data_IF_769113254838
#
_entry.id   IF_769113254838
#
_cell.length_a   1.000
_cell.length_b   1.000
_cell.length_c   1.000
_cell.angle_alpha   90.00
_cell.angle_beta   90.00
_cell.angle_gamma   90.00
#
_symmetry.space_group_name_H-M   'P 1'
#
loop_
_entity.id
_entity.type
_entity.pdbx_description
1 polymer ?
#
# COMPACT_ATOMS: atom_id res chain seq x y z
N UNK A 1 11.97 -7.28 9.74
CA UNK A 1 11.76 -7.34 8.79
C UNK A 1 11.37 -6.60 7.76
N UNK A 2 12.37 -7.18 5.99
CA UNK A 2 12.89 -5.77 5.07
C UNK A 2 11.09 -5.76 4.28
N UNK A 3 10.18 -6.91 4.63
CA UNK A 3 9.08 -7.27 3.44
C UNK A 3 7.90 -7.61 3.92
N UNK A 4 6.62 -7.11 4.20
CA UNK A 4 5.57 -8.00 4.29
C UNK A 4 4.55 -8.16 3.16
N UNK A 5 4.29 -9.42 2.93
CA UNK A 5 3.79 -9.23 1.48
C UNK A 5 1.82 -9.33 1.96
N UNK A 6 1.45 -9.17 0.88
CA UNK A 6 0.00 -8.75 0.82
C UNK A 6 -0.21 -9.73 -0.41
N UNK A 7 -1.98 -10.34 0.01
CA UNK A 7 -2.07 -11.72 -0.64
C UNK A 7 -3.86 -11.14 -0.38
N UNK A 8 -4.80 -11.23 -2.12
CA UNK A 8 -6.28 -11.21 -1.73
C UNK A 8 -6.79 -12.32 -1.11
N UNK A 9 -7.51 -12.02 0.15
CA UNK A 9 -8.24 -12.66 0.83
C UNK A 9 -9.84 -12.48 0.30
N UNK A 10 -10.50 -11.37 0.41
CA UNK A 10 -11.95 -11.51 -0.46
C UNK A 10 -11.60 -9.79 -1.15
N UNK A 11 -12.74 -9.95 -1.71
CA UNK A 11 -13.04 -8.27 -2.33
C UNK A 11 -13.39 -8.06 -4.20
N UNK A 12 -13.92 -6.66 -4.54
CA UNK A 12 -14.00 -7.15 -5.52
C UNK A 12 -12.56 -6.90 -6.69
N UNK A 13 -11.64 -7.76 -6.86
CA UNK A 13 -10.74 -7.90 -7.50
C UNK A 13 -10.54 -9.69 -7.79
N UNK A 14 -10.53 -9.73 -8.82
CA UNK A 14 -9.67 -10.98 -9.29
C UNK A 14 -7.97 -11.14 -8.89
N UNK A 15 -7.59 -10.48 -8.78
CA UNK A 15 -6.12 -10.40 -8.52
C UNK A 15 -5.86 -8.82 -7.83
N UNK A 16 -4.95 -9.43 -6.28
CA UNK A 16 -4.60 -8.53 -5.87
C UNK A 16 -3.70 -8.67 -4.99
N UNK A 17 -2.33 -8.47 -5.31
CA UNK A 17 -0.93 -8.92 -4.61
C UNK A 17 -0.40 -7.69 -4.36
N UNK A 18 0.72 -7.63 -3.54
CA UNK A 18 1.75 -6.58 -3.17
C UNK A 18 2.30 -6.89 -1.77
N UNK A 19 3.55 -5.94 -1.55
CA UNK A 19 4.01 -5.51 -0.39
C UNK A 19 4.72 -4.08 0.40
N UNK A 20 4.40 -4.75 1.21
CA UNK A 20 5.08 -3.18 2.04
C UNK A 20 6.62 -3.85 2.18
N UNK A 21 7.15 -2.59 1.59
CA UNK A 21 8.80 -2.89 1.27
C UNK A 21 9.65 -1.57 2.50
N UNK A 22 10.84 -2.26 3.60
CA UNK A 22 10.90 -1.13 4.64
C UNK A 22 12.34 -0.88 4.18
N UNK A 23 13.18 -0.18 3.14
CA UNK A 23 14.62 -0.02 2.97
C UNK A 23 14.89 0.83 3.95
N UNK A 24 15.54 0.01 5.13
CA UNK A 24 17.02 1.36 5.38
C UNK A 24 17.39 2.44 4.92
N UNK A 25 17.55 3.17 5.34
CA UNK A 25 18.30 4.25 4.63
C UNK A 25 19.64 4.68 5.81
N UNK A 26 19.30 4.66 6.97
CA UNK A 26 20.19 5.37 7.49
C UNK A 26 19.85 4.33 9.37
N UNK A 27 20.64 4.75 10.16
CA UNK A 27 20.30 4.62 11.95
C UNK A 27 18.80 4.92 12.33
N UNK A 28 18.92 6.10 12.27
CA UNK A 28 17.41 6.90 12.13
C UNK A 28 16.09 7.15 10.71
N UNK A 29 16.32 6.72 9.93
CA UNK A 29 15.89 6.82 8.57
C UNK A 29 15.31 5.40 8.20
N UNK A 30 14.25 5.41 7.39
CA UNK A 30 13.82 4.12 6.81
C UNK A 30 12.74 4.98 5.96
N UNK A 31 12.97 4.40 4.24
CA UNK A 31 12.11 4.03 2.99
C UNK A 31 11.25 2.95 3.50
N UNK A 32 9.93 3.97 3.47
CA UNK A 32 8.56 2.52 3.32
C UNK A 32 7.66 2.69 2.18
N UNK A 33 7.78 1.84 1.58
CA UNK A 33 7.27 1.86 -0.32
C UNK A 33 5.87 0.84 -0.31
N UNK A 34 4.88 0.86 -0.86
CA UNK A 34 3.64 0.16 -0.91
C UNK A 34 3.70 -0.58 -2.50
N UNK A 35 3.67 -1.83 -2.74
CA UNK A 35 3.46 -2.43 -4.18
C UNK A 35 2.75 -2.91 -3.96
N UNK A 36 1.77 -2.83 -5.40
CA UNK A 36 0.45 -3.72 -5.22
C UNK A 36 0.04 -3.68 -6.67
N UNK A 37 0.03 -5.01 -7.06
CA UNK A 37 -0.64 -5.08 -8.57
C UNK A 37 -1.77 -5.87 -8.47
N UNK A 38 -2.83 -5.59 -9.69
CA UNK A 38 -4.16 -6.01 -9.20
C UNK A 38 -4.87 -5.66 -10.83
N UNK A 39 -6.15 -6.35 -10.38
CA UNK A 39 -7.20 -6.85 -11.66
C UNK A 39 -8.36 -6.95 -10.69
N UNK A 40 -9.33 -5.60 -11.39
CA UNK A 40 -10.98 -5.68 -10.83
C UNK A 40 -11.65 -6.48 -11.54
N UNK A 41 -12.55 -7.14 -10.67
CA UNK A 41 -13.59 -8.40 -11.03
C UNK A 41 -14.27 -7.64 -12.37
N UNK A 42 -14.79 -6.94 -11.52
CA UNK A 42 -15.74 -6.12 -13.20
C UNK A 42 -15.19 -4.79 -13.87
N UNK A 43 -15.77 -4.65 -15.05
CA UNK A 43 -15.46 -3.49 -16.04
C UNK A 43 -15.87 -2.21 -15.16
N UNK A 44 -17.32 -2.49 -14.82
CA UNK A 44 -18.10 -1.09 -13.96
C UNK A 44 -17.19 -0.99 -12.71
N UNK A 45 -16.50 -1.93 -11.66
CA UNK A 45 -15.71 -1.27 -10.91
C UNK A 45 -14.30 -0.77 -11.07
N UNK A 46 -13.65 -1.44 -12.26
CA UNK A 46 -12.68 -0.98 -12.79
C UNK A 46 -12.93 0.60 -13.22
N UNK A 47 -13.98 1.20 -13.81
CA UNK A 47 -14.22 2.67 -14.34
C UNK A 47 -15.08 3.48 -13.04
N UNK A 48 -15.43 2.73 -12.17
CA UNK A 48 -16.11 3.83 -10.69
C UNK A 48 -14.51 3.88 -10.20
N UNK A 49 -13.74 2.85 -9.49
CA UNK A 49 -12.47 3.21 -8.84
C UNK A 49 -11.38 3.48 -9.48
N UNK A 50 -11.23 2.53 -10.48
CA UNK A 50 -9.62 2.72 -11.15
C UNK A 50 -9.05 4.10 -11.16
N UNK A 51 -9.52 4.90 -11.56
CA UNK A 51 -9.24 6.21 -11.38
C UNK A 51 -8.85 6.97 -10.33
N UNK A 52 -9.40 6.30 -9.16
CA UNK A 52 -8.76 6.75 -7.49
C UNK A 52 -7.57 5.79 -6.92
N UNK A 53 -7.59 4.80 -7.84
CA UNK A 53 -7.24 3.57 -7.04
C UNK A 53 -5.38 4.05 -6.25
N UNK A 54 -4.89 4.59 -7.90
CA UNK A 54 -3.11 5.03 -7.24
C UNK A 54 -3.63 6.29 -5.77
N UNK A 55 -4.65 7.26 -6.14
CA UNK A 55 -4.99 7.84 -4.54
C UNK A 55 -5.14 7.57 -3.46
N UNK A 56 -5.44 6.35 -3.57
CA UNK A 56 -5.90 5.33 -2.27
C UNK A 56 -4.38 4.66 -2.17
N UNK A 57 -3.67 4.09 -2.76
CA UNK A 57 -2.21 3.42 -2.49
C UNK A 57 -1.48 4.58 -1.54
N UNK A 58 -1.53 5.73 -1.97
CA UNK A 58 -0.58 6.66 -1.70
C UNK A 58 -1.15 6.99 -0.55
N UNK A 59 -2.74 7.31 -0.42
CA UNK A 59 -3.25 7.65 1.20
C UNK A 59 -2.15 6.79 2.07
N UNK A 60 -2.65 5.26 1.54
CA UNK A 60 -2.31 4.28 2.93
C UNK A 60 -0.52 4.54 3.16
N UNK A 61 0.38 5.18 2.25
CA UNK A 61 1.85 4.96 2.26
C UNK A 61 1.91 6.17 3.80
N UNK A 62 0.99 7.43 3.02
CA UNK A 62 0.99 8.83 4.06
C UNK A 62 0.40 8.70 5.10
N UNK A 63 -0.27 7.69 5.25
CA UNK A 63 -1.01 7.39 6.94
C UNK A 63 -0.42 6.32 7.51
N UNK A 64 0.43 5.00 6.86
CA UNK A 64 1.50 4.33 7.76
C UNK A 64 2.31 5.67 8.09
N UNK A 65 3.15 6.46 7.46
CA UNK A 65 4.04 7.30 7.77
C UNK A 65 3.76 8.37 8.63
N UNK A 66 2.61 9.02 8.79
CA UNK A 66 1.92 10.03 9.94
C UNK A 66 1.53 9.20 11.03
N UNK A 67 1.15 8.11 11.14
CA UNK A 67 1.62 6.86 12.74
C UNK A 67 2.69 6.45 13.04
N UNK A 68 3.65 6.11 12.10
CA UNK A 68 4.50 6.40 12.70
C UNK A 68 5.49 7.25 13.25
N UNK A 69 5.38 8.38 12.75
CA UNK A 69 5.70 9.81 13.26
C UNK A 69 5.04 9.99 14.90
N UNK A 70 3.55 9.59 14.55
CA UNK A 70 2.67 10.01 16.18
C UNK A 70 3.26 9.11 16.93
N UNK A 71 3.82 7.54 16.51
CA UNK A 71 4.27 7.14 17.83
C UNK A 71 5.51 6.78 18.17
N UNK A 72 6.63 7.39 17.28
CA UNK A 72 8.03 7.39 17.24
C UNK A 72 8.85 8.36 16.99
N UNK A 73 8.33 9.30 16.23
CA UNK A 73 8.47 11.16 16.09
C UNK A 73 8.86 11.17 17.27
N UNK A 74 10.06 12.05 17.43
CA UNK A 74 10.34 13.04 19.12
C UNK A 74 10.02 14.46 18.40
#
# INVERSE_FOLDING_TARGET
FERIELQLVDGPFRKLEGAWIFQVLDEQACKVSLELEFEFSSRVLKLAVGPVFHHIADTMVDSFSRRATQLYGR
#
